data_IF_536755115855
#
_entry.id   IF_536755115855
#
_cell.length_a   1.000
_cell.length_b   1.000
_cell.length_c   1.000
_cell.angle_alpha   90.00
_cell.angle_beta   90.00
_cell.angle_gamma   90.00
#
_symmetry.space_group_name_H-M   'P 1'
#
loop_
_entity.id
_entity.type
_entity.pdbx_description
1 polymer ?
#
# COMPACT_ATOMS: atom_id res chain seq x y z
N UNK A 1 9.64 3.85 9.69
CA UNK A 1 9.44 5.07 9.90
C UNK A 1 8.79 5.56 9.28
N UNK A 2 8.01 5.38 7.86
CA UNK A 2 7.51 6.11 6.98
C UNK A 2 6.23 5.60 6.97
N UNK A 3 6.47 4.34 6.66
CA UNK A 3 5.18 3.67 7.10
C UNK A 3 4.56 3.55 8.08
N UNK A 4 4.84 3.11 9.46
CA UNK A 4 3.90 3.64 10.10
C UNK A 4 3.69 4.81 10.41
N UNK A 5 3.91 5.80 9.84
CA UNK A 5 3.24 7.27 9.69
C UNK A 5 2.27 7.80 8.57
N UNK A 6 1.84 6.21 7.91
CA UNK A 6 0.30 6.18 6.42
C UNK A 6 1.14 6.70 5.26
N UNK A 7 2.23 7.10 5.18
CA UNK A 7 2.85 7.69 3.72
C UNK A 7 2.47 6.62 2.45
N UNK A 8 2.24 6.76 1.50
CA UNK A 8 2.36 5.94 0.27
C UNK A 8 3.67 5.46 0.18
N UNK A 9 3.83 4.42 0.73
CA UNK A 9 5.45 3.17 0.13
C UNK A 9 5.48 2.19 -0.57
N UNK A 10 6.16 1.64 -1.04
CA UNK A 10 6.35 0.69 -2.05
C UNK A 10 7.86 0.15 -1.44
N UNK A 11 8.14 -1.26 -1.78
CA UNK A 11 9.38 -1.85 -1.33
C UNK A 11 9.91 -1.98 -2.70
N UNK A 12 11.24 -1.99 -3.68
CA UNK A 12 11.44 -2.19 -5.00
C UNK A 12 13.06 -2.74 -4.41
N UNK A 13 13.34 -3.64 -5.78
CA UNK A 13 14.37 -3.77 -6.09
C UNK A 13 15.54 -2.96 -6.88
N UNK A 14 16.44 -2.63 -6.09
CA UNK A 14 17.36 -2.17 -6.99
C UNK A 14 18.49 -2.34 -7.95
N UNK A 15 19.40 -3.22 -7.25
CA UNK A 15 20.48 -4.02 -8.14
C UNK A 15 20.27 -5.65 -7.93
N UNK A 16 19.05 -6.57 -8.44
CA UNK A 16 19.08 -8.06 -8.07
C UNK A 16 20.31 -8.55 -8.57
N UNK A 17 20.68 -8.93 -9.28
CA UNK A 17 21.92 -9.45 -9.84
C UNK A 17 23.20 -9.08 -8.45
N UNK A 18 23.31 -7.87 -8.14
CA UNK A 18 24.47 -8.14 -6.86
C UNK A 18 24.29 -8.29 -5.75
N UNK A 19 22.86 -7.69 -5.12
CA UNK A 19 22.53 -7.78 -3.49
C UNK A 19 21.64 -9.11 -3.12
N UNK A 20 20.89 -9.73 -3.89
CA UNK A 20 20.44 -10.70 -3.44
C UNK A 20 20.84 -12.19 -3.80
N UNK A 21 20.42 -13.02 -3.17
CA UNK A 21 20.80 -14.59 -3.02
C UNK A 21 19.55 -15.21 -3.23
N UNK A 22 18.47 -15.11 -3.78
CA UNK A 22 17.57 -16.12 -4.07
C UNK A 22 17.41 -15.67 -5.36
N UNK A 23 16.48 -16.64 -5.86
CA UNK A 23 16.06 -16.43 -7.67
C UNK A 23 15.12 -15.35 -7.64
N UNK A 24 14.25 -15.06 -6.57
CA UNK A 24 13.01 -14.24 -6.28
C UNK A 24 13.51 -13.04 -5.58
N UNK A 25 14.45 -12.25 -6.56
CA UNK A 25 14.74 -10.62 -5.30
C UNK A 25 13.79 -9.93 -4.87
N UNK A 26 12.45 -9.17 -5.51
CA UNK A 26 11.42 -8.98 -4.59
C UNK A 26 10.96 -9.45 -3.04
N UNK A 27 11.23 -10.85 -3.98
CA UNK A 27 10.50 -11.57 -2.46
C UNK A 27 11.22 -11.46 -0.98
N UNK A 28 12.59 -11.82 -1.52
CA UNK A 28 13.65 -11.50 -0.68
C UNK A 28 13.70 -10.40 0.02
N UNK A 29 13.42 -9.10 -0.50
CA UNK A 29 13.20 -8.00 0.11
C UNK A 29 12.10 -7.61 0.65
N UNK A 30 10.75 -8.46 0.56
CA UNK A 30 9.98 -8.48 1.45
C UNK A 30 10.11 -9.19 2.57
N UNK A 31 10.53 -10.41 2.55
CA UNK A 31 10.70 -11.37 3.56
C UNK A 31 12.12 -10.43 4.52
N UNK A 32 13.01 -10.29 4.05
CA UNK A 32 14.12 -9.42 5.10
C UNK A 32 13.06 -8.42 5.60
N UNK A 33 12.51 -7.32 5.22
CA UNK A 33 11.74 -6.19 5.78
C UNK A 33 10.91 -6.79 6.61
N UNK A 34 10.04 -7.96 6.68
CA UNK A 34 9.68 -8.32 7.23
C UNK A 34 9.95 -8.75 8.70
N UNK A 35 11.09 -9.24 8.26
CA UNK A 35 11.30 -9.85 9.73
C UNK A 35 12.55 -8.54 10.31
N UNK A 36 12.70 -7.60 9.65
CA UNK A 36 14.00 -6.27 10.27
C UNK A 36 13.10 -5.52 10.81
N UNK A 37 11.83 -5.41 10.36
CA UNK A 37 11.04 -3.95 10.67
C UNK A 37 9.92 -4.89 11.33
N UNK A 38 9.38 -6.37 11.42
CA UNK A 38 8.72 -7.15 12.28
C UNK A 38 7.05 -6.52 11.77
N UNK A 39 7.18 -6.81 10.21
CA UNK A 39 5.59 -6.43 9.73
C UNK A 39 5.34 -7.93 9.29
N UNK A 40 4.00 -7.49 9.70
CA UNK A 40 2.79 -8.72 9.28
C UNK A 40 2.28 -8.99 8.06
N UNK A 41 2.08 -10.24 7.62
CA UNK A 41 1.03 -10.29 5.96
C UNK A 41 -0.05 -9.26 6.18
N UNK A 42 -0.41 -8.56 7.00
CA UNK A 42 -1.33 -7.26 6.48
C UNK A 42 -0.20 -6.35 6.04
N UNK A 43 0.03 -6.01 6.76
CA UNK A 43 1.50 -4.62 6.70
C UNK A 43 2.18 -5.06 5.07
N UNK A 44 2.91 -6.39 4.99
CA UNK A 44 3.42 -6.55 3.70
C UNK A 44 1.63 -6.31 2.33
N UNK A 45 1.42 -6.94 2.58
CA UNK A 45 0.18 -7.02 1.79
C UNK A 45 -0.67 -5.43 1.36
N UNK A 46 -0.66 -4.58 2.49
CA UNK A 46 -0.56 -3.36 2.03
C UNK A 46 0.30 -2.33 1.55
N UNK A 47 1.58 -2.64 1.53
CA UNK A 47 2.34 -1.97 0.94
C UNK A 47 2.93 -2.87 -0.27
N UNK A 48 2.28 -3.86 -0.95
CA UNK A 48 2.48 -4.80 -2.36
C UNK A 48 1.12 -4.24 -3.15
N UNK A 49 -0.06 -3.56 -1.96
CA UNK A 49 -1.19 -2.92 -3.02
C UNK A 49 -0.79 -1.34 -3.20
N UNK A 50 -0.04 -0.85 -2.46
CA UNK A 50 0.41 0.33 -2.79
C UNK A 50 1.30 0.46 -3.92
N UNK A 51 2.60 -0.48 -4.23
CA UNK A 51 3.11 -0.69 -5.28
C UNK A 51 2.17 -0.83 -6.71
N UNK A 52 1.32 -1.27 -6.48
CA UNK A 52 0.23 -1.59 -7.96
C UNK A 52 -0.30 -0.12 -7.92
N UNK A 53 -0.75 1.06 -6.87
CA UNK A 53 -1.07 2.03 -6.73
C UNK A 53 -0.34 3.25 -8.18
N UNK A 54 1.34 3.06 -7.41
CA UNK A 54 2.07 4.00 -8.21
C UNK A 54 2.70 3.01 -8.96
N UNK A 55 2.38 2.41 -9.74
CA UNK A 55 2.74 1.64 -10.58
C UNK A 55 2.24 2.29 -11.72
N UNK A 56 2.47 2.52 -13.20
CA UNK A 56 2.22 2.95 -14.52
C UNK A 56 1.47 1.83 -15.11
N UNK A 57 0.83 1.05 -14.48
CA UNK A 57 0.04 -0.08 -15.63
C UNK A 57 -1.28 0.33 -16.01
N UNK A 58 -1.77 -0.03 -16.70
CA UNK A 58 -3.33 0.34 -17.40
C UNK A 58 -4.58 -0.11 -16.47
N UNK A 59 -5.17 0.68 -16.02
CA UNK A 59 -6.68 0.87 -15.48
C UNK A 59 -6.95 -0.85 -15.36
N UNK A 60 -7.28 -1.57 -16.99
CA UNK A 60 -7.62 -2.98 -17.15
C UNK A 60 -6.87 -3.74 -16.05
N UNK A 61 -5.67 -4.09 -16.14
CA UNK A 61 -4.70 -4.26 -15.37
C UNK A 61 -4.99 -4.48 -13.94
N UNK A 62 -4.53 -3.05 -13.36
CA UNK A 62 -5.43 -2.39 -11.95
C UNK A 62 -6.28 -3.05 -11.34
N UNK A 63 -7.28 -2.90 -12.29
CA UNK A 63 -8.88 -3.30 -11.95
C UNK A 63 -8.64 -5.28 -11.73
N UNK A 64 -8.04 -5.79 -12.59
CA UNK A 64 -7.74 -7.15 -12.68
C UNK A 64 -7.17 -7.17 -11.14
N UNK A 65 -6.07 -7.08 -10.95
CA UNK A 65 -5.19 -7.54 -9.54
C UNK A 65 -6.01 -6.73 -8.32
N UNK A 66 -6.29 -5.47 -8.22
CA UNK A 66 -6.42 -5.19 -6.83
C UNK A 66 -7.76 -4.58 -6.67
N UNK A 67 -8.89 -4.69 -7.77
CA UNK A 67 -10.54 -4.57 -7.38
C UNK A 67 -10.64 -3.70 -9.15
N UNK A 68 -11.89 -4.12 -9.16
CA UNK A 68 -12.82 -2.88 -10.11
C UNK A 68 -12.75 -1.76 -9.83
N UNK A 69 -13.10 -1.15 -8.47
CA UNK A 69 -13.47 0.46 -7.90
C UNK A 69 -11.75 0.75 -7.31
N UNK A 70 -11.29 0.09 -7.30
CA UNK A 70 -9.71 0.52 -6.87
C UNK A 70 -9.79 2.24 -7.27
N UNK A 71 -10.06 2.70 -8.44
CA UNK A 71 -9.69 4.09 -8.41
C UNK A 71 -11.02 4.69 -7.26
N UNK A 72 -11.56 4.33 -6.44
CA UNK A 72 -12.23 5.46 -5.10
C UNK A 72 -11.27 5.21 -4.22
N UNK A 73 -11.23 6.75 -3.33
CA UNK A 73 -10.73 6.85 -2.30
C UNK A 73 -11.19 5.68 -0.79
N UNK A 74 -10.85 5.53 -0.70
CA UNK A 74 -10.86 4.64 1.07
C UNK A 74 -10.74 3.42 1.10
N UNK A 75 -11.76 2.90 2.23
CA UNK A 75 -12.12 1.38 2.69
C UNK A 75 -12.98 0.83 1.33
N UNK A 76 -13.90 1.77 0.59
CA UNK A 76 -14.93 1.40 -0.70
C UNK A 76 -14.32 0.93 -1.65
N UNK A 77 -12.90 1.61 -2.14
CA UNK A 77 -12.21 0.69 -2.99
C UNK A 77 -10.74 -0.50 -3.26
N UNK A 78 -11.10 -1.04 -2.24
CA UNK A 78 -10.51 -1.92 -1.33
C UNK A 78 -11.80 -3.28 -1.89
N UNK A 79 -10.99 -4.46 -2.66
CA UNK A 79 -11.79 -5.75 -2.87
C UNK A 79 -10.72 -6.65 -1.77
N UNK A 80 -11.06 -6.72 -0.63
CA UNK A 80 -9.93 -7.82 0.41
C UNK A 80 -9.67 -9.01 -0.38
N UNK A 81 -10.69 -9.91 -0.98
CA UNK A 81 -10.47 -11.17 -1.70
C UNK A 81 -9.41 -11.04 -2.97
N UNK A 82 -8.92 -9.65 -3.45
CA UNK A 82 -7.94 -9.62 -4.49
C UNK A 82 -6.37 -8.69 -3.68
N UNK A 83 -6.48 -8.51 -2.74
CA UNK A 83 -5.91 -7.48 -2.23
C UNK A 83 -5.10 -8.09 -0.83
N UNK A 84 -6.25 -8.65 -0.20
CA UNK A 84 -5.97 -9.20 1.15
C UNK A 84 -5.64 -8.64 2.84
N UNK A 85 -5.96 -7.36 1.93
CA UNK A 85 -5.76 -5.86 3.43
C UNK A 85 -7.22 -5.83 3.45
N UNK A 86 -7.68 -6.00 5.32
CA UNK A 86 -8.40 -6.24 6.06
C UNK A 86 -9.07 -4.62 5.79
N UNK A 87 -10.19 -4.60 5.50
CA UNK A 87 -11.10 -3.13 5.49
C UNK A 87 -11.34 -2.00 6.32
N UNK A 88 -10.95 -2.83 7.71
CA UNK A 88 -10.80 -2.19 8.57
C UNK A 88 -9.06 -0.99 8.79
N UNK A 89 -8.47 -1.65 8.41
CA UNK A 89 -6.66 -1.02 7.67
C UNK A 89 -7.12 0.34 7.24
N UNK A 90 -7.60 0.02 6.37
CA UNK A 90 -7.74 1.31 5.01
C UNK A 90 -8.72 2.14 5.53
N UNK A 91 -9.42 1.93 6.47
CA UNK A 91 -10.84 3.13 6.77
C UNK A 91 -9.71 3.22 8.19
N UNK A 92 -9.05 3.17 8.60
CA UNK A 92 -8.24 3.40 9.62
C UNK A 92 -7.32 4.71 8.80
N UNK A 93 -6.60 4.45 7.86
CA UNK A 93 -4.98 5.25 7.31
C UNK A 93 -6.47 6.02 6.77
N UNK A 94 -7.44 5.84 5.74
CA UNK A 94 -8.45 7.31 5.35
C UNK A 94 -8.59 8.03 6.62
N UNK A 95 -9.43 7.19 7.30
CA UNK A 95 -10.06 8.51 8.84
C UNK A 95 -9.00 9.31 8.67
N UNK A 96 -7.32 9.02 9.56
CA UNK A 96 -6.22 9.68 10.06
C UNK A 96 -6.28 10.77 8.63
N UNK A 97 -5.46 10.13 7.94
CA UNK A 97 -5.45 10.97 6.59
C UNK A 97 -6.43 12.45 6.95
N UNK A 98 -7.93 12.11 6.63
CA UNK A 98 -8.42 13.21 6.14
C UNK A 98 -9.04 13.99 7.66
N UNK A 99 -8.49 13.55 9.29
CA UNK A 99 -8.21 14.35 10.16
C UNK A 99 -7.05 15.63 9.90
N UNK A 100 -6.07 14.77 9.27
CA UNK A 100 -5.03 15.55 9.56
C UNK A 100 -5.00 16.33 8.12
N UNK A 101 -5.89 15.92 7.13
CA UNK A 101 -6.28 17.42 6.06
C UNK A 101 -6.76 17.92 6.81
N UNK A 102 -7.89 17.97 7.41
CA UNK A 102 -8.54 19.02 8.26
C UNK A 102 -8.29 19.91 8.72
N UNK A 103 -6.73 19.23 9.80
CA UNK A 103 -6.38 20.35 10.98
C UNK A 103 -5.29 20.91 10.05
N UNK A 104 -4.45 20.58 8.85
CA UNK A 104 -3.90 21.75 8.13
C UNK A 104 -4.64 22.65 7.44
N UNK A 105 -5.74 22.66 6.62
CA UNK A 105 -6.70 23.68 6.45
C UNK A 105 -7.73 24.11 7.63
N UNK A 106 -7.42 23.69 8.64
CA UNK A 106 -8.03 24.69 9.40
C UNK A 106 -9.74 23.99 9.38
N UNK A 107 -9.71 22.87 9.35
CA UNK A 107 -11.34 22.89 9.26
C UNK A 107 -12.36 23.27 7.67
N UNK A 108 -11.36 23.60 6.86
CA UNK A 108 -11.93 23.71 5.66
C UNK A 108 -11.63 22.94 4.19
N UNK A 109 -11.00 21.82 4.37
CA UNK A 109 -10.30 20.88 3.73
C UNK A 109 -12.24 20.22 2.98
N UNK A 110 -11.87 20.25 1.65
CA UNK A 110 -12.51 19.90 0.62
C UNK A 110 -12.24 18.49 0.58
N UNK A 111 -13.04 17.64 0.82
CA UNK A 111 -12.31 16.02 0.55
C UNK A 111 -13.32 15.66 -0.51
N UNK A 112 -12.64 14.70 -1.45
CA UNK A 112 -12.92 14.04 -2.46
C UNK A 112 -13.24 12.59 -1.47
#
# INVERSE_FOLDING_TARGET
>A
MFFLRGLNVSLSTDDPLQIHLTKEPLVEEYSIAASVWKLSACDLCEIARNSVYQSGFSHALKSHWIGKEYYKRGPNGNEIQRTNVPHIRLEFRDRIWREEMQLVYLGKAIIP
#
